data_IF_419534947010
#
_entry.id   IF_419534947010
#
_cell.length_a   1.000
_cell.length_b   1.000
_cell.length_c   1.000
_cell.angle_alpha   90.00
_cell.angle_beta   90.00
_cell.angle_gamma   90.00
#
_symmetry.space_group_name_H-M   'P 1'
#
loop_
_entity.id
_entity.type
_entity.pdbx_description
1 polymer ?
#
# COMPACT_ATOMS: atom_id res chain seq x y z
N UNK A 1 7.96 8.18 -11.57
CA UNK A 1 7.48 8.36 -10.06
C UNK A 1 6.89 8.00 -9.72
N UNK A 2 6.28 6.78 -9.14
CA UNK A 2 4.44 6.64 -9.48
C UNK A 2 4.06 7.86 -8.35
N UNK A 3 3.20 8.13 -8.24
CA UNK A 3 2.71 9.76 -7.85
C UNK A 3 0.99 9.13 -6.84
N UNK A 4 1.76 8.39 -6.21
CA UNK A 4 -0.13 7.20 -5.52
C UNK A 4 0.17 6.92 -3.77
N UNK A 5 -0.22 8.32 -3.53
CA UNK A 5 0.42 8.08 -1.93
C UNK A 5 -0.23 7.11 -0.90
N UNK A 6 -1.26 6.14 -1.68
CA UNK A 6 -1.45 5.11 -0.71
C UNK A 6 -0.29 4.11 -0.85
N UNK A 7 0.54 4.20 -1.87
CA UNK A 7 2.24 2.94 -1.57
C UNK A 7 3.21 3.19 -1.50
N UNK A 8 3.34 5.00 -0.81
CA UNK A 8 4.21 5.82 0.39
C UNK A 8 4.12 4.85 1.39
N UNK A 9 3.69 3.87 1.51
CA UNK A 9 3.28 3.55 3.14
C UNK A 9 3.67 2.32 3.10
N UNK A 10 4.10 1.39 2.46
CA UNK A 10 4.69 0.36 2.28
C UNK A 10 5.79 -0.34 1.92
N UNK A 11 6.88 -1.03 1.95
CA UNK A 11 7.88 -1.23 1.05
C UNK A 11 7.62 -3.35 1.11
N UNK A 12 7.28 -3.82 -0.34
CA UNK A 12 7.45 -5.19 -0.27
C UNK A 12 8.94 -5.36 -0.29
N UNK A 13 9.33 -6.73 0.27
CA UNK A 13 10.34 -7.09 0.51
C UNK A 13 10.69 -9.15 0.54
N UNK A 14 10.72 -9.10 -1.00
CA UNK A 14 10.88 -9.96 -1.73
C UNK A 14 12.29 -10.95 -1.60
N UNK A 15 12.49 -11.93 -0.57
CA UNK A 15 13.48 -12.82 -0.80
C UNK A 15 13.76 -14.19 -1.76
N UNK A 16 14.54 -14.60 -2.63
CA UNK A 16 14.88 -15.77 -2.85
C UNK A 16 15.71 -16.46 -2.20
N UNK A 17 15.43 -17.63 -1.51
CA UNK A 17 16.65 -18.44 -0.85
C UNK A 17 17.04 -20.13 -1.64
N UNK A 18 18.08 -20.35 -1.84
CA UNK A 18 18.78 -21.16 -2.77
C UNK A 18 19.32 -22.17 -1.97
N UNK A 19 19.45 -23.34 -2.37
CA UNK A 19 19.87 -24.38 -1.23
C UNK A 19 21.34 -24.68 -1.84
N UNK A 20 22.49 -23.79 -1.97
CA UNK A 20 23.42 -24.71 -2.50
C UNK A 20 24.15 -25.71 -1.77
N UNK A 21 23.68 -26.37 -1.09
CA UNK A 21 24.33 -27.78 -0.54
C UNK A 21 23.88 -28.84 -0.92
N UNK A 22 24.57 -30.26 -0.40
CA UNK A 22 24.45 -31.28 -1.40
C UNK A 22 23.26 -31.97 -0.35
N UNK A 23 23.00 -31.63 0.92
CA UNK A 23 21.73 -32.02 1.61
C UNK A 23 20.17 -31.60 1.47
N UNK A 24 19.01 -31.58 1.90
CA UNK A 24 18.04 -31.15 2.26
C UNK A 24 17.98 -30.39 2.84
N UNK A 25 17.42 -28.97 3.21
CA UNK A 25 17.16 -28.30 4.20
C UNK A 25 15.50 -28.59 4.47
N UNK A 26 15.07 -29.12 5.92
CA UNK A 26 13.97 -29.53 5.91
C UNK A 26 13.39 -28.35 7.04
N UNK A 27 12.09 -27.73 6.70
CA UNK A 27 11.34 -26.83 7.62
C UNK A 27 12.24 -25.73 7.45
N UNK A 28 12.44 -25.04 6.20
CA UNK A 28 13.20 -23.45 6.48
C UNK A 28 12.29 -22.71 7.42
N UNK A 29 12.63 -21.98 7.82
CA UNK A 29 12.09 -20.34 8.08
C UNK A 29 13.16 -19.55 8.26
N UNK A 30 12.12 -18.72 7.91
CA UNK A 30 12.92 -17.15 7.53
C UNK A 30 12.47 -16.01 8.13
N UNK A 31 13.03 -14.72 8.86
CA UNK A 31 12.37 -13.91 10.06
C UNK A 31 13.24 -12.50 9.80
N UNK A 32 12.53 -11.61 10.34
CA UNK A 32 13.55 -10.24 10.60
C UNK A 32 13.12 -10.31 12.13
N UNK A 33 14.76 -9.82 12.57
CA UNK A 33 14.70 -9.65 14.04
C UNK A 33 15.21 -7.35 14.01
N UNK A 34 13.99 -7.08 14.51
CA UNK A 34 13.81 -5.62 14.33
C UNK A 34 13.67 -5.00 15.93
N UNK A 35 14.79 -3.84 15.99
CA UNK A 35 14.42 -2.39 16.83
C UNK A 35 13.89 -1.58 16.05
N UNK A 36 12.83 -1.45 16.17
CA UNK A 36 11.50 -0.88 15.19
C UNK A 36 11.52 1.02 15.64
N UNK A 37 12.08 1.45 16.77
CA UNK A 37 12.21 2.22 17.58
C UNK A 37 11.48 3.76 16.81
N UNK A 38 10.07 3.79 17.44
CA UNK A 38 9.40 5.25 16.83
C UNK A 38 9.66 6.42 17.69
N UNK A 39 9.86 7.47 16.98
CA UNK A 39 10.38 8.96 17.38
C UNK A 39 10.24 9.70 16.51
N UNK A 40 10.23 10.92 16.76
CA UNK A 40 10.10 12.25 15.99
C UNK A 40 11.15 12.89 16.26
N UNK A 41 12.39 12.57 14.91
CA UNK A 41 13.50 13.46 15.13
C UNK A 41 13.59 14.96 14.84
N UNK A 42 12.49 15.32 14.44
CA UNK A 42 12.49 16.91 14.61
C UNK A 42 11.84 17.52 16.05
N UNK A 43 11.63 16.79 16.90
CA UNK A 43 11.42 16.82 18.35
C UNK A 43 12.44 16.48 19.32
N UNK A 44 12.87 15.08 19.57
CA UNK A 44 14.03 14.59 19.84
C UNK A 44 15.40 14.41 18.82
N UNK A 45 16.19 14.38 19.24
CA UNK A 45 17.61 14.41 18.15
C UNK A 45 18.57 13.23 18.95
N UNK A 46 18.46 12.05 17.95
CA UNK A 46 19.63 11.02 18.32
C UNK A 46 20.79 11.45 18.65
N UNK A 47 21.09 12.39 17.03
CA UNK A 47 22.88 12.79 16.77
C UNK A 47 22.53 14.10 17.69
N UNK A 48 22.28 14.50 18.41
CA UNK A 48 22.83 15.84 19.58
C UNK A 48 23.27 15.39 20.86
N UNK A 49 23.93 15.07 21.66
CA UNK A 49 24.01 14.60 23.13
C UNK A 49 22.95 15.48 23.93
N UNK A 50 21.83 14.97 24.60
CA UNK A 50 21.22 15.56 25.36
C UNK A 50 19.44 15.20 24.12
N UNK A 51 19.71 15.41 23.11
CA UNK A 51 18.27 15.59 22.54
C UNK A 51 17.20 14.93 22.87
N UNK A 52 17.09 14.32 24.15
CA UNK A 52 15.69 13.58 24.12
C UNK A 52 15.16 12.22 23.83
N UNK A 53 15.86 11.52 22.42
CA UNK A 53 15.56 10.39 22.19
C UNK A 53 16.00 9.22 23.02
N UNK A 54 15.24 8.15 23.37
CA UNK A 54 15.50 7.17 23.89
C UNK A 54 14.68 6.29 23.25
N UNK A 55 15.21 4.81 23.23
CA UNK A 55 14.96 3.55 22.63
C UNK A 55 13.76 2.44 23.88
N UNK A 56 13.79 3.59 24.97
CA UNK A 56 13.23 2.78 25.78
C UNK A 56 11.87 2.86 26.57
N UNK A 57 10.96 3.56 25.69
CA UNK A 57 9.16 4.80 25.52
C UNK A 57 8.50 4.11 24.56
N UNK A 58 9.07 3.03 23.80
CA UNK A 58 8.26 2.31 23.19
C UNK A 58 7.56 1.23 23.36
N UNK A 59 6.10 0.83 22.66
CA UNK A 59 5.75 -0.75 22.97
C UNK A 59 5.79 -1.56 22.02
N UNK A 60 6.02 -3.27 21.76
CA UNK A 60 6.02 -3.83 20.64
C UNK A 60 4.10 -4.78 20.92
N UNK A 61 3.85 -5.04 19.99
CA UNK A 61 2.33 -5.93 19.64
C UNK A 61 2.63 -6.37 18.37
N UNK A 62 1.76 -8.00 18.68
CA UNK A 62 1.59 -8.38 17.50
C UNK A 62 -0.12 -8.66 17.51
N UNK A 63 -0.69 -8.17 15.69
CA UNK A 63 -2.02 -7.95 15.51
C UNK A 63 -2.20 -9.43 14.58
N UNK A 64 -3.58 -9.84 15.52
CA UNK A 64 -3.88 -11.06 14.69
C UNK A 64 -5.64 -10.99 13.97
N UNK A 65 -5.67 -9.79 14.24
CA UNK A 65 -6.56 -9.39 13.44
C UNK A 65 -7.04 -9.64 11.74
N UNK A 66 -8.30 -9.99 11.53
CA UNK A 66 -8.70 -11.35 10.19
C UNK A 66 -8.77 -10.18 9.10
N UNK A 67 -8.38 -10.26 7.88
CA UNK A 67 -8.78 -9.31 6.78
C UNK A 67 -9.79 -9.74 6.12
N UNK A 68 -10.44 -9.51 5.16
CA UNK A 68 -11.20 -9.72 4.43
C UNK A 68 -11.38 -11.02 3.79
N UNK A 69 -10.20 -11.80 3.30
CA UNK A 69 -10.42 -13.19 2.58
C UNK A 69 -9.69 -14.54 3.79
N UNK A 70 -10.17 -13.92 5.28
CA UNK A 70 -10.45 -14.77 6.49
C UNK A 70 -9.14 -15.57 6.76
N UNK A 71 -8.17 -14.60 6.44
CA UNK A 71 -6.51 -14.65 6.71
C UNK A 71 -6.15 -13.58 8.10
N UNK A 72 -5.31 -14.02 9.09
CA UNK A 72 -4.68 -13.46 9.88
C UNK A 72 -3.89 -12.55 9.20
N UNK A 73 -3.23 -10.94 9.76
CA UNK A 73 -3.00 -10.02 9.54
C UNK A 73 -1.29 -10.19 9.57
N UNK A 74 -1.12 -11.08 10.95
CA UNK A 74 0.10 -11.78 11.43
C UNK A 74 1.17 -10.41 11.15
N UNK A 75 0.84 -9.45 12.03
CA UNK A 75 1.54 -7.92 11.86
C UNK A 75 2.53 -7.62 13.20
N UNK A 76 3.69 -7.95 13.50
CA UNK A 76 4.20 -7.06 14.25
C UNK A 76 4.68 -5.86 14.17
N UNK A 77 4.50 -4.95 14.83
CA UNK A 77 4.43 -3.66 15.15
C UNK A 77 4.84 -3.00 16.77
N UNK A 78 5.39 -1.16 16.48
CA UNK A 78 5.81 -0.70 17.18
C UNK A 78 5.39 0.18 17.21
N UNK A 79 5.44 1.29 18.61
CA UNK A 79 4.46 2.70 18.21
C UNK A 79 5.58 3.11 19.41
N UNK A 80 5.33 4.74 19.49
CA UNK A 80 6.13 5.23 20.88
C UNK A 80 4.54 5.59 21.86
N UNK A 81 4.89 4.98 23.25
CA UNK A 81 3.77 4.48 24.05
C UNK A 81 3.26 6.23 24.40
N UNK A 82 3.85 6.89 24.80
CA UNK A 82 3.29 7.94 25.11
C UNK A 82 2.93 9.20 23.67
N UNK A 83 3.97 8.99 22.58
CA UNK A 83 3.57 9.51 21.34
C UNK A 83 4.57 10.91 21.09
N UNK A 84 5.75 10.70 22.11
CA UNK A 84 6.43 12.47 22.40
C UNK A 84 5.54 13.26 22.85
N UNK A 85 4.36 13.69 23.52
CA UNK A 85 3.43 14.60 23.89
C UNK A 85 3.31 14.90 22.19
N UNK A 86 2.72 13.98 21.69
CA UNK A 86 1.97 14.21 20.44
C UNK A 86 2.70 14.24 19.54
N UNK A 87 3.85 14.21 19.69
CA UNK A 87 4.75 14.79 18.09
C UNK A 87 5.45 13.07 17.60
N UNK A 88 5.09 12.19 17.92
CA UNK A 88 5.38 10.59 17.50
C UNK A 88 4.41 9.84 16.99
N UNK A 89 2.94 10.39 16.75
CA UNK A 89 1.58 9.46 16.59
C UNK A 89 1.71 8.85 14.98
N UNK A 90 2.81 7.80 15.53
CA UNK A 90 2.80 6.59 14.07
C UNK A 90 2.98 5.23 14.82
N UNK A 91 2.98 4.51 13.66
CA UNK A 91 3.21 2.83 13.87
C UNK A 91 4.05 2.86 12.50
N UNK A 92 5.11 2.18 13.23
CA UNK A 92 5.64 0.40 12.50
C UNK A 92 5.47 -0.81 11.98
N UNK A 93 5.18 -1.32 11.09
CA UNK A 93 4.55 -2.86 11.01
C UNK A 93 5.27 -3.13 10.35
N UNK A 94 5.84 -4.70 10.49
CA UNK A 94 6.35 -5.64 9.65
C UNK A 94 5.39 -6.94 9.60
N UNK A 95 5.04 -7.05 8.23
CA UNK A 95 4.14 -8.74 8.11
C UNK A 95 4.81 -9.28 7.56
N UNK A 96 4.51 -10.95 7.61
CA UNK A 96 4.54 -11.99 6.13
C UNK A 96 3.37 -11.83 5.70
N UNK A 97 3.35 -11.63 4.08
CA UNK A 97 2.30 -11.68 3.39
C UNK A 97 2.46 -12.36 2.40
N UNK A 98 3.34 -13.42 1.70
CA UNK A 98 3.41 -14.53 1.10
C UNK A 98 4.60 -15.36 1.07
N UNK A 99 4.45 -16.72 0.45
CA UNK A 99 6.01 -17.29 -0.31
C UNK A 99 5.73 -18.34 -1.25
N UNK A 100 6.77 -19.21 -1.09
CA UNK A 100 6.53 -19.85 -2.40
C UNK A 100 5.52 -21.70 -1.71
N UNK A 101 5.41 -21.39 -0.56
CA UNK A 101 4.66 -22.26 0.02
C UNK A 101 3.15 -21.52 0.65
N UNK A 102 1.79 -22.07 -0.03
CA UNK A 102 0.58 -21.31 0.07
C UNK A 102 0.14 -21.10 1.60
N UNK A 103 -0.13 -20.06 1.54
CA UNK A 103 -0.43 -19.42 3.05
C UNK A 103 -0.85 -19.93 4.31
N UNK A 104 -2.41 -21.07 3.53
CA UNK A 104 -2.17 -22.59 4.79
C UNK A 104 -1.89 -23.15 5.12
N UNK A 105 -0.41 -23.00 4.89
CA UNK A 105 0.56 -23.98 4.92
C UNK A 105 1.82 -23.30 5.02
N UNK A 106 2.14 -22.11 5.33
CA UNK A 106 2.69 -21.24 5.86
C UNK A 106 2.45 -20.14 6.67
N UNK A 107 3.06 -20.15 8.17
CA UNK A 107 2.50 -19.06 9.34
C UNK A 107 3.82 -18.26 9.60
N UNK A 108 2.88 -16.96 10.13
CA UNK A 108 4.08 -16.13 11.01
C UNK A 108 4.61 -16.57 12.05
N UNK A 109 5.52 -16.10 13.10
CA UNK A 109 5.21 -16.59 13.94
C UNK A 109 6.20 -15.25 14.96
N UNK A 110 5.60 -14.97 15.90
CA UNK A 110 6.00 -14.06 16.84
C UNK A 110 6.79 -13.88 18.00
N UNK A 111 7.71 -13.12 18.18
CA UNK A 111 8.33 -13.13 19.16
C UNK A 111 9.18 -11.66 20.00
N UNK A 112 9.31 -11.22 21.17
CA UNK A 112 9.95 -10.08 21.57
C UNK A 112 10.50 -10.28 22.77
N UNK A 113 11.72 -9.35 23.32
CA UNK A 113 12.37 -9.58 24.40
C UNK A 113 13.08 -7.94 24.61
N UNK A 114 13.25 -8.02 25.64
CA UNK A 114 14.22 -6.72 25.76
C UNK A 114 15.71 -6.82 25.59
N UNK A 115 16.40 -5.52 24.78
CA UNK A 115 17.29 -5.91 23.93
C UNK A 115 18.70 -6.01 25.27
N UNK A 116 18.99 -7.33 24.45
CA UNK A 116 20.16 -7.61 25.30
C UNK A 116 19.85 -8.38 26.78
N UNK A 117 18.93 -9.10 26.20
CA UNK A 117 18.32 -9.54 27.83
C UNK A 117 17.93 -11.29 27.43
N UNK A 118 18.65 -12.04 28.32
CA UNK A 118 18.63 -13.67 27.93
C UNK A 118 17.65 -14.32 28.93
N UNK A 119 17.21 -12.97 30.13
CA UNK A 119 16.52 -13.46 31.30
C UNK A 119 15.80 -12.44 31.95
N UNK A 120 14.77 -12.85 31.98
CA UNK A 120 13.48 -11.40 32.44
C UNK A 120 12.47 -11.67 33.66
N UNK A 121 12.75 -11.43 34.57
CA UNK A 121 11.98 -11.50 35.80
C UNK A 121 10.48 -11.11 35.20
N UNK A 122 10.44 -10.18 34.92
CA UNK A 122 8.81 -9.53 34.93
C UNK A 122 8.40 -10.39 34.00
N UNK A 123 9.16 -10.66 32.98
CA UNK A 123 8.33 -11.51 31.74
C UNK A 123 9.46 -12.76 31.13
N UNK A 124 8.59 -13.17 31.93
CA UNK A 124 9.71 -14.88 31.83
C UNK A 124 9.88 -15.45 30.62
N UNK A 125 8.41 -15.47 29.48
CA UNK A 125 8.67 -16.03 28.14
C UNK A 125 9.04 -15.07 27.22
N UNK A 126 9.62 -14.03 27.67
CA UNK A 126 10.31 -12.75 27.03
C UNK A 126 11.69 -12.60 26.39
N UNK A 127 12.36 -13.31 26.45
CA UNK A 127 13.82 -13.72 26.70
C UNK A 127 14.19 -13.99 25.08
N UNK A 128 15.70 -13.27 24.83
CA UNK A 128 16.32 -13.43 23.84
C UNK A 128 16.80 -14.86 23.80
N UNK A 129 16.92 -15.35 22.37
CA UNK A 129 17.62 -17.12 21.89
C UNK A 129 19.43 -17.01 22.83
N UNK A 130 20.13 -17.49 23.17
CA UNK A 130 20.95 -17.86 23.58
C UNK A 130 21.58 -18.42 22.46
N UNK A 131 21.79 -19.87 21.71
CA UNK A 131 22.01 -20.75 20.79
C UNK A 131 21.10 -20.54 19.61
N UNK A 132 22.01 -21.50 18.58
CA UNK A 132 20.79 -21.64 16.91
C UNK A 132 19.85 -22.61 17.25
N UNK A 133 19.71 -23.32 18.34
CA UNK A 133 18.69 -24.51 18.87
C UNK A 133 17.39 -23.35 19.36
N UNK A 134 17.63 -22.69 20.43
CA UNK A 134 16.52 -21.90 20.83
C UNK A 134 16.50 -20.66 19.56
N UNK A 135 16.97 -19.63 18.76
CA UNK A 135 17.10 -19.33 17.76
C UNK A 135 15.85 -19.99 16.55
N UNK A 136 15.97 -21.04 16.55
CA UNK A 136 15.04 -21.87 14.99
C UNK A 136 13.96 -22.26 16.00
N UNK A 137 13.88 -22.48 17.46
CA UNK A 137 12.50 -22.46 18.38
C UNK A 137 11.84 -21.39 18.08
N UNK A 138 12.31 -20.24 17.99
CA UNK A 138 12.01 -18.98 18.13
C UNK A 138 11.70 -18.53 16.55
N UNK A 139 12.05 -18.88 15.59
CA UNK A 139 11.69 -18.71 14.61
C UNK A 139 10.15 -19.58 13.87
N UNK A 140 10.08 -21.11 14.63
CA UNK A 140 9.17 -21.87 14.20
C UNK A 140 7.90 -21.70 15.24
N UNK A 141 7.77 -20.91 16.55
CA UNK A 141 6.79 -20.26 17.24
C UNK A 141 6.58 -19.26 17.98
N UNK A 142 5.70 -18.81 18.00
CA UNK A 142 5.25 -17.46 18.71
C UNK A 142 5.03 -17.46 19.99
N UNK A 143 5.95 -16.59 21.12
CA UNK A 143 5.70 -16.18 22.49
C UNK A 143 4.36 -16.21 23.00
N UNK A 144 3.84 -16.92 23.92
CA UNK A 144 2.87 -17.10 24.53
C UNK A 144 2.32 -15.90 24.84
N UNK A 145 0.89 -15.40 24.63
CA UNK A 145 0.67 -14.09 25.78
C UNK A 145 0.51 -14.14 26.60
N UNK A 146 0.76 -13.23 28.07
CA UNK A 146 0.57 -13.06 29.04
C UNK A 146 -0.94 -12.78 29.59
N UNK A 147 -0.99 -12.84 31.01
CA UNK A 147 -2.20 -12.03 31.40
C UNK A 147 -1.69 -11.76 33.00
N UNK A 148 -2.62 -10.72 32.98
CA UNK A 148 -3.08 -9.92 34.41
C UNK A 148 -2.53 -8.15 33.87
N UNK A 149 -2.07 -7.93 35.07
CA UNK A 149 -2.21 -6.38 34.94
C UNK A 149 -0.38 -5.67 34.32
N UNK A 150 0.42 -6.98 34.63
CA UNK A 150 1.43 -6.15 33.58
C UNK A 150 1.20 -6.56 31.89
N UNK A 151 0.44 -6.87 31.07
CA UNK A 151 0.14 -7.15 30.06
C UNK A 151 -1.06 -6.23 29.03
N UNK A 152 -1.21 -6.00 28.22
CA UNK A 152 -2.13 -5.49 27.45
C UNK A 152 -3.61 -6.73 27.39
N UNK A 153 -4.40 -5.73 26.62
CA UNK A 153 -5.30 -6.63 26.34
C UNK A 153 -4.89 -7.84 25.12
N UNK A 154 -3.45 -7.87 24.26
CA UNK A 154 -3.48 -8.50 23.32
C UNK A 154 -2.57 -9.79 23.91
N UNK A 155 -2.06 -9.59 25.26
CA UNK A 155 -1.57 -10.53 25.71
C UNK A 155 0.22 -10.09 26.27
N UNK A 156 0.85 -8.74 25.49
CA UNK A 156 1.86 -8.13 25.40
C UNK A 156 2.39 -7.33 26.58
N UNK A 157 3.73 -7.72 27.19
CA UNK A 157 4.06 -5.77 28.06
C UNK A 157 3.55 -4.85 27.96
N UNK A 158 2.65 -4.30 28.76
CA UNK A 158 2.78 -2.76 28.93
C UNK A 158 3.32 -2.04 29.31
N UNK A 159 5.12 -2.52 29.66
CA UNK A 159 5.96 -1.38 30.45
C UNK A 159 6.93 -0.86 29.30
N UNK A 160 6.59 -0.05 28.68
CA UNK A 160 7.89 0.59 27.75
C UNK A 160 9.64 0.44 28.38
N UNK A 161 10.27 -0.17 27.22
CA UNK A 161 11.65 -0.69 27.42
C UNK A 161 11.96 -0.57 26.03
N UNK A 162 13.03 -0.70 26.00
CA UNK A 162 13.66 -0.95 24.61
C UNK A 162 13.72 -2.80 23.99
N UNK A 163 12.16 -2.90 23.63
CA UNK A 163 11.56 -3.94 22.83
C UNK A 163 12.44 -4.36 21.54
N UNK A 164 12.31 -5.63 21.44
CA UNK A 164 12.84 -6.27 20.48
C UNK A 164 11.94 -7.13 19.81
N UNK A 165 11.34 -7.38 18.57
CA UNK A 165 10.55 -8.20 18.19
C UNK A 165 11.79 -9.02 16.82
N UNK A 166 11.22 -10.23 16.97
CA UNK A 166 10.95 -11.33 15.45
C UNK A 166 9.86 -11.57 15.07
N UNK A 167 9.66 -10.84 13.95
CA UNK A 167 8.77 -11.70 13.06
C UNK A 167 9.54 -12.58 12.04
N UNK A 168 8.74 -13.67 12.05
CA UNK A 168 9.38 -15.19 11.19
C UNK A 168 7.95 -16.02 10.40
N UNK A 169 8.74 -16.31 9.39
CA UNK A 169 7.74 -17.30 8.46
C UNK A 169 8.23 -18.44 8.22
N UNK A 170 7.51 -20.18 7.90
CA UNK A 170 7.35 -21.10 7.44
C UNK A 170 6.16 -21.72 8.12
N UNK A 171 6.38 -23.25 7.85
CA UNK A 171 7.73 -23.92 7.05
C UNK A 171 7.86 -23.18 5.75
N UNK A 172 8.90 -23.49 5.11
CA UNK A 172 9.41 -23.07 3.67
C UNK A 172 10.26 -23.99 3.03
N UNK A 173 9.99 -24.19 1.47
CA UNK A 173 10.36 -25.21 0.86
C UNK A 173 10.26 -25.07 -0.93
N UNK A 174 10.89 -25.49 -1.24
CA UNK A 174 10.31 -25.95 -2.80
C UNK A 174 9.49 -26.74 -3.40
N UNK A 175 9.25 -27.96 -1.91
CA UNK A 175 7.80 -28.74 -2.39
C UNK A 175 7.60 -29.53 -0.74
N UNK A 176 7.11 -29.98 -1.18
CA UNK A 176 6.04 -30.89 0.53
C UNK A 176 7.05 -32.02 0.55
N UNK A 177 7.02 -32.47 1.76
CA UNK A 177 8.16 -33.58 2.01
C UNK A 177 7.21 -34.84 1.98
N UNK A 178 6.35 -34.79 1.94
CA UNK A 178 5.13 -36.23 1.47
C UNK A 178 4.36 -35.56 0.39
N UNK A 179 4.25 -36.38 -0.56
CA UNK A 179 3.23 -35.66 -1.64
C UNK A 179 1.73 -36.06 -1.35
N UNK A 180 0.88 -34.83 -1.17
CA UNK A 180 -0.24 -34.40 -0.47
C UNK A 180 -0.81 -34.33 0.81
N UNK A 181 0.71 -33.97 1.25
CA UNK A 181 0.60 -33.44 3.05
C UNK A 181 1.82 -32.50 2.91
N UNK A 182 1.02 -31.36 2.87
CA UNK A 182 1.82 -29.85 3.40
C UNK A 182 2.14 -29.89 4.81
N UNK A 183 2.07 -30.14 5.75
CA UNK A 183 2.37 -30.01 7.19
C UNK A 183 3.95 -29.87 7.33
N UNK A 184 5.24 -30.62 6.15
CA UNK A 184 6.57 -30.44 6.32
C UNK A 184 6.26 -30.11 4.88
N UNK A 185 7.74 -29.31 4.87
CA UNK A 185 8.28 -29.18 3.82
C UNK A 185 10.15 -28.98 3.62
N UNK A 186 10.59 -29.70 2.25
CA UNK A 186 11.90 -29.36 1.61
C UNK A 186 12.10 -28.41 0.89
N UNK A 187 13.69 -27.88 0.91
CA UNK A 187 14.22 -27.37 0.31
C UNK A 187 15.31 -28.08 -0.33
N UNK A 188 15.12 -28.51 -2.00
CA UNK A 188 16.17 -29.64 -2.34
C UNK A 188 17.18 -29.02 -2.78
N UNK A 189 18.06 -29.62 -2.59
CA UNK A 189 19.70 -29.25 -3.94
C UNK A 189 19.21 -28.36 -5.13
N UNK A 190 20.04 -27.63 -4.87
CA UNK A 190 19.72 -26.29 -5.95
C UNK A 190 18.77 -25.88 -6.53
N UNK A 191 17.72 -26.15 -5.74
CA UNK A 191 16.47 -25.41 -5.57
C UNK A 191 16.33 -24.39 -4.83
N UNK A 192 15.44 -23.27 -4.81
CA UNK A 192 14.90 -22.11 -4.83
C UNK A 192 13.45 -21.86 -4.02
N UNK A 193 13.26 -21.25 -2.66
CA UNK A 193 11.96 -20.62 -2.22
C UNK A 193 11.98 -19.53 -1.98
N UNK A 194 10.70 -18.98 -1.82
CA UNK A 194 10.51 -17.86 -1.66
C UNK A 194 9.68 -17.50 -0.77
N UNK A 195 10.20 -16.08 0.10
CA UNK A 195 9.88 -15.31 1.11
C UNK A 195 9.37 -14.04 1.30
N UNK A 196 8.14 -13.42 1.28
CA UNK A 196 7.75 -12.21 1.75
C UNK A 196 7.16 -11.53 2.11
N UNK A 197 7.50 -10.23 2.89
CA UNK A 197 7.70 -9.63 3.69
C UNK A 197 7.20 -8.45 3.39
N UNK A 198 6.22 -7.35 4.22
CA UNK A 198 6.05 -5.87 3.71
C UNK A 198 6.47 -5.24 5.10
N UNK A 199 7.26 -4.07 4.93
CA UNK A 199 7.44 -2.70 6.02
C UNK A 199 6.13 -1.66 5.82
N UNK A 200 5.23 -2.03 7.19
CA UNK A 200 4.39 -0.77 6.85
C UNK A 200 4.37 0.09 7.70
N UNK A 201 3.25 1.57 7.43
CA UNK A 201 3.91 2.74 8.01
C UNK A 201 2.11 3.53 8.45
N UNK A 202 1.84 3.53 9.62
CA UNK A 202 1.00 4.61 9.62
C UNK A 202 0.74 5.66 10.39
N UNK A 203 0.15 6.57 10.35
CA UNK A 203 -0.28 7.31 11.59
C UNK A 203 -1.53 6.89 12.50
N UNK A 204 -1.69 6.69 13.52
CA UNK A 204 -2.93 6.72 14.77
C UNK A 204 -4.28 7.39 13.78
N UNK A 205 -4.96 6.08 13.76
CA UNK A 205 -6.29 6.89 14.06
C UNK A 205 -6.69 7.39 15.40
N UNK A 206 -8.22 7.78 15.82
CA UNK A 206 -8.52 8.27 16.51
C UNK A 206 -8.34 7.36 17.77
N UNK A 207 -7.69 8.43 19.17
CA UNK A 207 -7.28 7.34 20.29
C UNK A 207 -5.99 8.03 20.94
N UNK A 208 -6.17 7.58 22.58
CA UNK A 208 -5.03 8.22 22.98
C UNK A 208 -4.14 6.54 23.62
N UNK A 209 -4.77 5.63 23.24
CA UNK A 209 -3.92 4.35 23.55
C UNK A 209 -4.04 3.23 22.94
N UNK A 210 -3.32 2.58 22.19
CA UNK A 210 -2.89 1.30 21.50
C UNK A 210 -4.23 0.32 21.87
N UNK A 211 -5.00 0.32 20.17
CA UNK A 211 -6.27 -0.59 20.18
C UNK A 211 -6.43 -0.84 19.07
N UNK A 212 -7.44 -1.86 18.71
CA UNK A 212 -7.63 -2.37 16.95
C UNK A 212 -7.95 -1.40 16.06
N UNK A 213 -8.68 -0.36 16.87
CA UNK A 213 -9.12 1.14 15.93
C UNK A 213 -8.17 1.96 16.03
N UNK A 214 -7.22 2.28 17.33
CA UNK A 214 -6.38 2.93 16.77
C UNK A 214 -5.68 2.82 15.51
N UNK A 215 -5.32 1.41 15.50
CA UNK A 215 -4.57 0.35 14.28
C UNK A 215 -5.38 0.68 13.10
N UNK A 216 -6.63 1.40 13.29
CA UNK A 216 -6.74 1.27 11.72
C UNK A 216 -6.08 1.68 10.12
N UNK A 217 -5.33 2.93 10.47
CA UNK A 217 -4.64 3.14 9.32
C UNK A 217 -3.52 2.36 9.13
N UNK A 218 -3.33 1.75 10.12
CA UNK A 218 -2.19 0.14 9.94
C UNK A 218 -2.75 -0.95 8.98
N UNK A 219 -3.71 -0.99 9.83
CA UNK A 219 -4.86 -2.01 9.09
C UNK A 219 -4.65 -2.31 6.99
N UNK A 220 -5.35 -1.23 7.10
CA UNK A 220 -5.79 -0.51 5.88
C UNK A 220 -4.23 -0.53 5.03
N UNK A 221 -3.23 -0.13 5.54
CA UNK A 221 -1.58 0.14 4.40
C UNK A 221 -1.12 -1.35 4.36
N UNK A 222 -1.73 -2.19 5.36
CA UNK A 222 -0.89 -3.79 5.15
C UNK A 222 -1.74 -4.54 4.28
N UNK A 223 -3.21 -4.30 4.37
CA UNK A 223 -3.86 -4.71 3.30
C UNK A 223 -3.77 -4.50 2.14
N UNK A 224 -3.40 -2.94 1.49
CA UNK A 224 -3.04 -3.00 0.33
C UNK A 224 -1.58 -3.44 0.20
N UNK A 225 -0.87 -3.84 0.60
CA UNK A 225 0.39 -4.33 1.10
C UNK A 225 0.00 -5.96 0.17
N UNK A 226 -0.73 -6.81 1.14
CA UNK A 226 -1.30 -7.90 0.64
C UNK A 226 -1.82 -8.04 -0.32
N UNK A 227 -2.79 -7.02 -0.58
CA UNK A 227 -3.36 -7.15 -2.22
C UNK A 227 -2.42 -7.04 -3.18
N UNK A 228 -1.66 -6.10 -2.83
CA UNK A 228 -0.11 -5.80 -4.15
C UNK A 228 -0.09 -7.07 -4.13
N UNK A 229 0.78 -8.03 -3.60
CA UNK A 229 1.42 -8.84 -3.13
C UNK A 229 0.28 -10.42 -4.15
N UNK A 230 -0.75 -10.35 -3.65
CA UNK A 230 -1.68 -11.69 -3.93
C UNK A 230 -2.41 -11.29 -5.71
N UNK A 231 -2.25 -10.19 -5.74
CA UNK A 231 -2.48 -9.97 -6.91
C UNK A 231 -3.66 -10.78 -7.31
N UNK A 232 -3.44 -11.29 -8.77
CA UNK A 232 -4.50 -12.71 -8.92
C UNK A 232 -4.85 -13.42 -7.82
N UNK A 233 -4.01 -13.89 -7.11
CA UNK A 233 -4.45 -14.95 -6.26
C UNK A 233 -4.89 -14.53 -5.34
N UNK A 234 -5.81 -14.65 -5.14
CA UNK A 234 -7.23 -14.21 -3.93
C UNK A 234 -7.12 -15.10 -3.17
N UNK A 235 -6.61 -16.27 -3.19
CA UNK A 235 -7.52 -17.38 -1.86
C UNK A 235 -5.86 -17.70 -1.86
N UNK A 236 -5.18 -17.24 -2.01
CA UNK A 236 -3.12 -17.47 -1.61
C UNK A 236 -2.54 -18.74 -1.55
N UNK A 237 -3.53 -19.37 -2.03
CA UNK A 237 -3.26 -21.04 -2.88
C UNK A 237 -2.05 -21.20 -3.36
N UNK A 238 -1.30 -20.09 -3.98
CA UNK A 238 0.14 -19.94 -5.06
C UNK A 238 -0.52 -21.05 -6.52
N UNK A 239 -2.03 -21.41 -6.68
CA UNK A 239 -2.42 -21.43 -8.12
C UNK A 239 -3.49 -20.36 -8.85
N UNK A 240 -2.89 -20.14 -10.00
CA UNK A 240 -3.99 -19.41 -10.79
C UNK A 240 -5.62 -20.21 -10.97
N UNK A 241 -6.51 -20.24 -10.29
CA UNK A 241 -7.68 -20.24 -10.26
C UNK A 241 -8.81 -19.98 -11.48
N UNK A 242 -9.80 -20.55 -11.82
CA UNK A 242 -10.64 -20.28 -12.92
C UNK A 242 -10.96 -18.70 -12.59
N UNK A 243 -11.54 -17.62 -13.66
CA UNK A 243 -11.51 -16.09 -13.59
C UNK A 243 -10.59 -15.29 -12.63
N UNK A 244 -9.05 -15.93 -12.26
CA UNK A 244 -8.42 -15.22 -11.38
C UNK A 244 -7.65 -13.82 -12.76
N UNK A 245 -7.24 -15.32 -13.42
CA UNK A 245 -6.21 -14.53 -14.85
C UNK A 245 -6.97 -13.36 -15.73
N UNK A 246 -6.38 -11.97 -15.61
CA UNK A 246 -6.62 -10.84 -15.91
C UNK A 246 -6.86 -10.83 -17.67
N UNK A 247 -5.04 -10.70 -17.66
CA UNK A 247 -4.68 -10.34 -19.13
C UNK A 247 -4.17 -12.18 -19.83
N UNK A 248 -4.91 -12.85 -19.68
CA UNK A 248 -5.05 -14.11 -20.18
C UNK A 248 -3.71 -14.95 -20.50
N UNK A 249 -2.73 -14.28 -19.71
CA UNK A 249 -1.77 -15.03 -20.30
C UNK A 249 -1.30 -16.60 -19.39
N UNK A 250 -1.98 -16.92 -18.47
CA UNK A 250 -2.21 -18.42 -17.95
C UNK A 250 -1.35 -18.24 -16.66
N UNK A 251 -0.54 -17.10 -16.38
CA UNK A 251 0.09 -17.56 -15.19
C UNK A 251 -0.44 -16.57 -14.00
N UNK A 252 0.02 -16.95 -13.08
CA UNK A 252 -0.20 -15.81 -11.50
C UNK A 252 0.50 -14.74 -12.04
N UNK A 253 0.15 -13.37 -12.21
CA UNK A 253 0.47 -12.09 -11.75
C UNK A 253 0.42 -11.58 -10.68
N UNK A 254 1.17 -11.29 -10.01
CA UNK A 254 1.49 -10.76 -8.49
C UNK A 254 2.14 -8.81 -8.74
N UNK A 255 2.00 -8.61 -7.34
CA UNK A 255 2.52 -7.03 -8.03
C UNK A 255 1.20 -6.17 -8.17
N UNK A 256 0.20 -6.12 -8.32
CA UNK A 256 -0.87 -5.15 -8.85
C UNK A 256 -1.04 -4.27 -8.00
N UNK A 257 -1.27 -3.11 -8.44
CA UNK A 257 -1.71 -2.09 -7.81
C UNK A 257 -3.00 -0.90 -8.58
N UNK A 258 -3.60 -0.55 -7.74
CA UNK A 258 -4.58 0.61 -8.25
C UNK A 258 -3.57 1.25 -9.20
N UNK A 259 -4.89 1.52 -10.11
CA UNK A 259 -4.02 2.41 -11.44
C UNK A 259 -4.70 3.71 -11.93
N UNK A 260 -4.81 5.03 -11.81
CA UNK A 260 -6.52 6.13 -11.76
C UNK A 260 -6.02 5.78 -13.49
N UNK A 261 -7.29 5.89 -14.28
CA UNK A 261 -8.14 5.90 -14.69
C UNK A 261 -6.59 6.55 -16.20
N UNK A 262 -6.64 6.03 -17.17
CA UNK A 262 -6.02 6.53 -18.44
C UNK A 262 -5.85 8.08 -19.00
N UNK A 263 -4.87 8.82 -19.08
CA UNK A 263 -4.90 10.54 -19.43
C UNK A 263 -5.81 10.27 -20.50
N UNK A 264 -6.84 11.26 -20.79
CA UNK A 264 -7.66 11.38 -21.77
C UNK A 264 -6.56 11.73 -23.37
N UNK A 265 -6.85 11.54 -24.25
CA UNK A 265 -6.60 12.17 -25.49
C UNK A 265 -6.95 13.67 -25.66
N UNK A 266 -5.78 14.53 -25.88
CA UNK A 266 -6.07 15.65 -25.58
C UNK A 266 -5.77 16.42 -26.91
N UNK A 267 -6.16 17.20 -27.04
CA UNK A 267 -6.35 18.39 -28.43
C UNK A 267 -6.07 19.67 -27.94
N UNK A 268 -5.73 20.46 -28.76
CA UNK A 268 -6.05 21.86 -28.35
C UNK A 268 -5.79 23.05 -29.83
N UNK A 269 -7.43 23.52 -29.89
CA UNK A 269 -7.10 24.58 -30.85
C UNK A 269 -6.94 26.22 -30.35
N UNK A 270 -6.06 27.01 -31.27
CA UNK A 270 -5.99 28.19 -30.92
C UNK A 270 -6.08 29.45 -32.01
N UNK A 271 -7.17 30.32 -31.45
CA UNK A 271 -7.99 31.45 -32.71
C UNK A 271 -7.13 32.76 -31.13
N UNK A 272 -7.87 33.79 -32.21
CA UNK A 272 -7.67 35.16 -32.03
C UNK A 272 -8.07 35.41 -30.07
N UNK A 273 -7.32 35.41 -29.16
CA UNK A 273 -7.61 35.73 -27.87
C UNK A 273 -8.15 34.32 -27.39
N UNK A 274 -8.34 33.15 -27.63
CA UNK A 274 -9.17 31.82 -27.52
C UNK A 274 -8.36 30.85 -27.48
N UNK A 275 -8.33 29.70 -26.40
CA UNK A 275 -8.03 28.60 -26.64
C UNK A 275 -9.13 27.64 -26.73
N UNK A 276 -9.44 26.56 -27.16
CA UNK A 276 -10.22 25.62 -27.09
C UNK A 276 -9.38 24.40 -26.47
N UNK A 277 -9.60 23.51 -25.41
CA UNK A 277 -8.69 22.29 -25.24
C UNK A 277 -10.23 20.96 -25.76
N UNK A 278 -10.03 20.09 -25.81
CA UNK A 278 -10.45 18.74 -26.71
C UNK A 278 -9.85 17.77 -25.84
N UNK A 279 -11.11 16.75 -25.35
CA UNK A 279 -10.79 15.53 -24.69
C UNK A 279 -11.21 14.50 -25.07
N UNK A 280 -11.15 13.34 -25.19
CA UNK A 280 -11.82 11.34 -25.46
C UNK A 280 -12.32 11.54 -23.88
N UNK A 281 -13.35 10.25 -24.43
CA UNK A 281 -13.63 9.64 -23.73
C UNK A 281 -13.04 8.20 -23.04
N UNK A 282 -11.74 7.98 -23.30
CA UNK A 282 -11.01 7.15 -23.44
C UNK A 282 -10.68 6.38 -21.82
N UNK A 283 -11.48 7.19 -21.06
CA UNK A 283 -10.68 7.19 -19.44
C UNK A 283 -12.20 6.72 -18.83
N UNK A 284 -13.39 6.92 -19.41
CA UNK A 284 -14.67 6.49 -18.60
C UNK A 284 -14.94 4.95 -18.63
N UNK A 285 -14.52 4.09 -19.82
CA UNK A 285 -14.59 2.73 -19.66
C UNK A 285 -13.52 1.65 -19.03
N UNK A 286 -12.62 2.85 -18.35
CA UNK A 286 -11.46 1.91 -17.72
C UNK A 286 -11.82 1.05 -16.46
N UNK A 287 -11.44 0.07 -16.23
CA UNK A 287 -11.41 -1.22 -15.32
C UNK A 287 -10.19 -1.19 -14.80
N UNK A 288 -10.31 -0.92 -13.18
CA UNK A 288 -8.97 -0.62 -12.49
C UNK A 288 -8.92 -2.31 -12.26
N UNK A 289 -7.48 -2.05 -12.28
CA UNK A 289 -6.92 -3.73 -12.53
C UNK A 289 -6.75 -4.15 -10.77
N UNK A 290 -7.17 -3.32 -10.22
CA UNK A 290 -7.25 -3.87 -8.37
C UNK A 290 -8.86 -4.23 -8.07
N UNK A 291 -10.15 -3.91 -8.18
CA UNK A 291 -11.28 -3.83 -7.87
C UNK A 291 -11.78 -4.39 -8.67
N UNK A 292 -11.54 -4.26 -10.23
CA UNK A 292 -12.07 -5.06 -11.08
C UNK A 292 -13.12 -4.01 -11.38
N UNK A 293 -13.84 -2.62 -11.30
CA UNK A 293 -14.93 -2.34 -11.49
C UNK A 293 -14.55 -1.02 -12.30
N UNK A 294 -15.29 -0.33 -13.02
CA UNK A 294 -15.61 0.57 -13.79
C UNK A 294 -15.69 1.66 -13.43
N UNK A 295 -14.70 2.52 -11.98
CA UNK A 295 -14.47 3.70 -10.77
C UNK A 295 -14.39 4.86 -11.54
N UNK A 296 -14.25 5.12 -12.83
CA UNK A 296 -14.28 6.68 -13.10
C UNK A 296 -15.09 7.52 -12.49
N UNK A 297 -14.65 8.41 -12.16
CA UNK A 297 -15.41 9.92 -11.25
C UNK A 297 -15.28 11.06 -12.39
N UNK A 298 -14.71 11.46 -12.79
CA UNK A 298 -14.09 12.51 -13.73
C UNK A 298 -13.47 13.27 -14.46
N UNK A 299 -12.90 14.95 -14.78
CA UNK A 299 -11.92 15.21 -15.51
C UNK A 299 -11.56 16.63 -14.70
N UNK A 300 -10.44 16.90 -14.70
CA UNK A 300 -9.79 18.04 -14.33
C UNK A 300 -8.87 18.81 -15.12
N UNK A 301 -9.23 20.29 -15.70
CA UNK A 301 -8.41 20.87 -17.04
C UNK A 301 -7.53 21.71 -16.21
N UNK A 302 -6.56 21.51 -16.25
CA UNK A 302 -5.08 22.30 -15.83
C UNK A 302 -4.86 23.06 -16.63
N UNK A 303 -4.63 24.36 -16.53
CA UNK A 303 -3.46 25.39 -17.31
C UNK A 303 -2.42 26.10 -16.63
N UNK A 304 -1.17 26.31 -17.10
CA UNK A 304 -0.20 26.96 -17.11
C UNK A 304 0.65 28.00 -17.75
N UNK A 305 1.33 28.92 -17.13
CA UNK A 305 1.83 29.73 -18.17
C UNK A 305 3.16 29.37 -18.19
N UNK A 306 4.25 29.65 -19.09
CA UNK A 306 5.54 30.15 -18.94
C UNK A 306 6.01 31.28 -19.31
N UNK A 307 6.85 31.44 -18.14
CA UNK A 307 7.97 32.89 -18.18
C UNK A 307 8.97 32.41 -18.35
N UNK A 308 9.77 33.58 -18.92
CA UNK A 308 11.35 33.24 -19.33
C UNK A 308 12.22 33.59 -18.25
N UNK A 309 12.21 32.64 -17.92
CA UNK A 309 13.25 31.89 -16.34
C UNK A 309 12.74 31.19 -15.16
N UNK A 310 11.72 30.47 -15.41
CA UNK A 310 10.92 29.28 -14.81
C UNK A 310 11.55 28.22 -15.29
N UNK A 311 12.14 27.19 -14.55
CA UNK A 311 12.57 26.00 -14.66
C UNK A 311 11.45 24.81 -14.28
N UNK A 312 10.08 25.28 -13.78
CA UNK A 312 9.43 24.41 -14.02
C UNK A 312 8.37 24.91 -14.19
N UNK A 313 7.32 24.28 -14.97
CA UNK A 313 5.56 24.93 -15.26
C UNK A 313 4.82 23.96 -13.97
N UNK A 314 4.26 24.90 -13.73
CA UNK A 314 3.56 25.02 -12.07
C UNK A 314 1.82 25.08 -13.04
N UNK A 315 0.96 24.16 -12.68
CA UNK A 315 0.16 24.34 -13.30
C UNK A 315 -1.56 24.46 -12.25
N UNK A 316 -2.00 25.15 -12.82
CA UNK A 316 -3.37 25.64 -12.32
C UNK A 316 -4.76 25.03 -12.02
N UNK A 317 -5.78 25.01 -11.56
CA UNK A 317 -7.00 23.98 -12.19
C UNK A 317 -7.78 24.80 -12.47
N UNK A 318 -8.23 24.93 -13.67
CA UNK A 318 -9.15 25.73 -14.33
C UNK A 318 -10.32 25.34 -14.28
N UNK A 319 -10.88 24.00 -13.89
CA UNK A 319 -12.20 23.42 -13.84
C UNK A 319 -12.21 21.84 -13.76
N UNK A 320 -13.11 21.57 -12.99
CA UNK A 320 -13.76 19.99 -12.93
C UNK A 320 -15.06 19.39 -13.22
N UNK A 321 -14.90 18.56 -13.83
CA UNK A 321 -16.22 18.13 -14.61
C UNK A 321 -16.34 16.76 -14.04
N UNK A 322 -16.85 16.12 -13.05
CA UNK A 322 -17.63 15.10 -12.77
C UNK A 322 -19.31 14.32 -12.47
N UNK A 323 -19.22 13.03 -12.41
CA UNK A 323 -20.34 12.54 -12.54
C UNK A 323 -21.74 13.11 -11.55
N UNK A 324 -22.88 13.14 -12.24
CA UNK A 324 -23.77 14.01 -11.04
C UNK A 324 -24.89 13.21 -10.83
N UNK A 325 -24.42 11.61 -10.51
CA UNK A 325 -25.48 10.68 -9.96
C UNK A 325 -25.28 10.41 -8.27
N UNK A 326 -26.15 9.20 -8.00
CA UNK A 326 -25.95 9.16 -6.84
C UNK A 326 -24.99 8.07 -6.09
N UNK A 327 -24.28 8.04 -6.81
CA UNK A 327 -23.05 7.31 -6.66
C UNK A 327 -21.49 8.02 -6.32
N UNK A 328 -21.63 9.40 -6.58
CA UNK A 328 -20.79 10.16 -6.72
C UNK A 328 -20.96 11.29 -5.33
N UNK A 329 -22.08 11.40 -4.78
CA UNK A 329 -22.05 12.73 -3.54
C UNK A 329 -21.48 13.09 -3.06
N UNK A 330 -20.20 12.22 -2.40
CA UNK A 330 -19.53 12.73 -1.67
C UNK A 330 -18.07 12.88 -2.36
N UNK A 331 -18.33 12.99 -3.58
CA UNK A 331 -16.87 13.24 -4.30
C UNK A 331 -16.71 14.55 -5.70
N UNK A 332 -15.91 14.91 -5.44
CA UNK A 332 -15.64 16.39 -6.10
C UNK A 332 -17.07 17.20 -6.13
N UNK A 333 -17.57 17.78 -6.83
CA UNK A 333 -18.45 18.72 -6.95
C UNK A 333 -19.94 18.39 -7.91
N UNK A 334 -20.00 17.31 -8.18
CA UNK A 334 -21.10 16.68 -8.70
C UNK A 334 -22.15 17.75 -10.07
N UNK A 335 -20.77 18.34 -10.74
CA UNK A 335 -21.21 19.58 -11.69
C UNK A 335 -22.15 18.53 -13.14
N UNK A 336 -21.96 16.91 -13.38
CA UNK A 336 -21.98 16.72 -14.08
C UNK A 336 -21.28 16.88 -15.69
N UNK A 337 -21.18 16.23 -16.82
CA UNK A 337 -19.94 16.31 -18.21
C UNK A 337 -21.12 17.81 -19.24
N UNK A 338 -22.87 18.17 -18.73
CA UNK A 338 -23.36 18.87 -19.71
C UNK A 338 -22.30 20.20 -19.91
N UNK A 339 -21.60 20.85 -19.06
CA UNK A 339 -21.51 21.84 -19.44
C UNK A 339 -19.86 21.79 -20.65
N UNK A 340 -19.15 20.70 -20.81
CA UNK A 340 -18.17 20.64 -21.22
C UNK A 340 -18.77 19.48 -22.54
N UNK A 341 -19.49 19.00 -22.47
CA UNK A 341 -19.98 18.21 -23.49
C UNK A 341 -20.29 19.09 -24.83
N UNK A 342 -19.91 18.01 -25.77
CA UNK A 342 -19.51 18.41 -27.33
C UNK A 342 -21.61 17.96 -27.57
N UNK A 343 -22.12 18.57 -28.51
CA UNK A 343 -23.37 18.05 -28.86
C UNK A 343 -24.29 18.60 -30.37
N UNK A 344 -24.16 18.03 -31.13
CA UNK A 344 -24.92 18.31 -32.00
C UNK A 344 -26.05 19.28 -32.52
N UNK A 345 -26.40 19.80 -33.83
CA UNK A 345 -27.10 20.63 -34.01
C UNK A 345 -29.04 20.50 -33.20
N UNK A 346 -29.39 19.17 -32.54
CA UNK A 346 -29.94 18.98 -31.63
C UNK A 346 -29.93 18.54 -30.66
N UNK A 347 -29.11 18.94 -30.44
CA UNK A 347 -28.76 18.83 -28.97
C UNK A 347 -28.12 17.76 -28.01
N UNK A 348 -28.46 16.45 -28.89
CA UNK A 348 -27.49 15.28 -28.08
C UNK A 348 -26.06 15.39 -28.24
N UNK A 349 -25.56 14.16 -27.34
CA UNK A 349 -23.99 13.87 -27.76
C UNK A 349 -23.78 13.76 -28.39
N UNK A 350 -22.46 14.00 -29.18
CA UNK A 350 -21.86 13.87 -30.09
C UNK A 350 -20.33 14.38 -30.03
N UNK A 351 -19.46 13.86 -30.82
CA UNK A 351 -17.83 14.50 -31.16
C UNK A 351 -17.34 14.63 -32.23
N UNK A 352 -16.25 15.31 -32.20
CA UNK A 352 -15.39 16.34 -32.87
C UNK A 352 -13.91 15.32 -33.36
N UNK A 353 -13.86 15.05 -34.70
CA UNK A 353 -13.01 14.86 -35.25
C UNK A 353 -11.66 15.59 -35.44
N UNK A 354 -10.58 15.70 -34.51
CA UNK A 354 -9.20 16.39 -34.74
C UNK A 354 -8.20 15.46 -34.87
N UNK A 355 -7.50 15.57 -36.17
CA UNK A 355 -6.21 14.38 -36.70
C UNK A 355 -6.81 13.24 -36.30
N UNK A 356 -8.02 12.58 -36.84
CA UNK A 356 -8.07 10.96 -36.98
C UNK A 356 -8.40 10.05 -35.50
N UNK A 357 -8.86 11.80 -34.52
CA UNK A 357 -9.01 11.14 -33.29
C UNK A 357 -10.31 11.77 -32.82
N UNK A 358 -11.53 11.08 -32.32
CA UNK A 358 -12.84 11.88 -31.81
C UNK A 358 -12.65 12.53 -29.97
N UNK A 359 -13.41 13.51 -30.43
CA UNK A 359 -13.14 14.04 -28.95
C UNK A 359 -14.59 14.36 -28.14
N UNK A 360 -14.76 14.06 -27.21
CA UNK A 360 -16.63 14.12 -26.89
C UNK A 360 -16.88 15.48 -25.86
N UNK A 361 -15.46 15.83 -25.33
CA UNK A 361 -15.57 17.57 -24.48
C UNK A 361 -14.74 18.04 -25.03
N UNK A 362 -15.20 19.36 -24.56
CA UNK A 362 -14.62 20.31 -25.16
C UNK A 362 -14.45 22.07 -23.47
N UNK A 363 -13.43 22.76 -23.83
CA UNK A 363 -13.20 23.64 -22.66
C UNK A 363 -12.45 24.61 -23.50
N UNK A 364 -13.38 26.26 -23.07
CA UNK A 364 -13.01 27.34 -24.42
C UNK A 364 -12.26 28.13 -22.64
N UNK A 365 -11.34 28.47 -22.99
CA UNK A 365 -9.95 29.27 -22.38
C UNK A 365 -10.78 30.93 -23.18
N UNK A 366 -10.76 31.67 -22.91
CA UNK A 366 -11.78 33.01 -23.37
C UNK A 366 -10.40 34.22 -22.79
N UNK A 367 -9.91 35.09 -23.43
CA UNK A 367 -9.32 36.21 -22.73
C UNK A 367 -7.92 35.89 -22.85
N UNK A 368 -7.32 34.98 -23.46
CA UNK A 368 -6.32 34.70 -23.42
C UNK A 368 -5.24 35.37 -24.50
N UNK A 369 -3.90 36.20 -23.51
CA UNK A 369 -3.46 37.02 -24.49
C UNK A 369 -2.26 36.46 -25.93
N UNK A 370 -2.79 37.20 -27.23
CA UNK A 370 -1.83 35.89 -28.47
C UNK A 370 -0.62 36.53 -27.97
N UNK A 371 0.34 35.86 -28.43
CA UNK A 371 1.96 35.10 -28.47
C UNK A 371 2.29 34.76 -27.28
N UNK A 372 1.18 34.67 -26.17
CA UNK A 372 1.81 34.00 -24.73
C UNK A 372 1.61 32.21 -24.71
N UNK A 373 2.67 32.13 -24.16
CA UNK A 373 2.97 30.04 -24.19
C UNK A 373 2.06 29.85 -23.34
N UNK A 374 1.05 29.33 -23.39
CA UNK A 374 0.02 28.82 -22.33
C UNK A 374 0.41 27.10 -22.67
N UNK A 375 0.12 26.39 -21.48
CA UNK A 375 0.41 24.69 -21.64
C UNK A 375 -1.15 24.54 -20.88
N UNK A 376 -1.45 23.41 -21.26
CA UNK A 376 -3.21 22.55 -20.78
C UNK A 376 -2.74 21.61 -20.77
N UNK A 377 -3.72 20.84 -19.69
CA UNK A 377 -3.64 19.04 -19.44
C UNK A 377 -5.15 18.96 -19.08
N UNK A 378 -5.54 17.91 -19.40
CA UNK A 378 -6.57 17.06 -19.10
C UNK A 378 -6.46 15.72 -18.48
N UNK A 379 -6.64 15.67 -17.21
CA UNK A 379 -6.36 14.27 -16.19
C UNK A 379 -8.17 13.86 -16.10
N UNK A 380 -7.84 12.71 -16.13
CA UNK A 380 -9.27 11.53 -15.24
C UNK A 380 -8.58 11.20 -13.76
N UNK A 381 -9.84 10.90 -13.53
CA UNK A 381 -9.84 10.75 -11.74
C UNK A 381 -11.02 9.39 -11.85
N UNK A 382 -10.35 8.46 -10.64
CA UNK A 382 -11.53 7.54 -10.28
C UNK A 382 -12.06 7.96 -8.75
N UNK A 383 -13.28 7.61 -8.29
CA UNK A 383 -14.25 7.93 -7.59
C UNK A 383 -12.79 7.13 -5.46
N UNK A 384 -12.06 6.58 -5.97
CA UNK A 384 -11.19 5.59 -5.02
C UNK A 384 -12.65 4.91 -4.54
N UNK A 385 -12.19 4.08 -3.37
CA UNK A 385 -12.94 2.92 -2.50
C UNK A 385 -13.26 3.47 -1.04
N UNK A 386 -14.03 4.01 -0.41
CA UNK A 386 -14.52 4.46 1.42
C UNK A 386 -14.18 3.02 1.86
N UNK A 387 -14.52 2.03 1.24
CA UNK A 387 -14.42 0.83 2.24
C UNK A 387 -13.06 0.20 2.43
N UNK A 388 -12.04 0.40 1.19
CA UNK A 388 -10.93 -0.02 1.64
C UNK A 388 -9.83 1.33 1.93
N UNK A 389 -10.57 2.41 2.15
CA UNK A 389 -9.62 3.97 2.71
C UNK A 389 -8.94 4.02 1.44
N UNK A 390 -8.83 4.23 0.16
CA UNK A 390 -8.43 4.17 -1.33
C UNK A 390 -8.87 5.33 -1.70
N UNK A 391 -8.17 6.68 -1.66
CA UNK A 391 -8.80 7.88 -1.62
C UNK A 391 -8.77 8.17 -3.84
N UNK A 392 -9.25 8.72 -4.31
CA UNK A 392 -9.66 9.36 -5.48
C UNK A 392 -7.71 9.35 -6.12
N UNK A 393 -7.57 8.61 -7.49
CA UNK A 393 -6.55 8.58 -8.24
C UNK A 393 -6.91 9.26 -9.23
N UNK A 394 -5.59 10.06 -9.77
CA UNK A 394 -5.43 10.75 -10.62
C UNK A 394 -4.59 10.73 -11.51
N UNK A 395 -4.58 10.80 -12.92
CA UNK A 395 -3.39 10.40 -13.61
C UNK A 395 -2.91 11.89 -14.30
N UNK A 396 -1.52 11.24 -14.45
CA UNK A 396 -0.40 12.35 -14.71
C UNK A 396 -0.70 13.52 -14.98
N UNK A 397 -1.01 15.13 -14.52
CA UNK A 397 -0.87 16.47 -15.75
C UNK A 397 0.29 16.71 -16.65
N UNK A 398 1.36 15.60 -15.79
CA UNK A 398 2.60 15.84 -17.06
C UNK A 398 2.66 14.75 -18.63
N UNK A 399 1.86 13.92 -18.23
CA UNK A 399 1.51 12.78 -18.99
C UNK A 399 0.94 13.49 -20.63
N UNK A 400 0.02 13.94 -20.13
CA UNK A 400 -0.28 14.87 -21.79
C UNK A 400 0.76 15.68 -22.64
N UNK A 401 1.05 14.85 -23.29
CA UNK A 401 1.94 15.74 -24.27
C UNK A 401 2.14 15.72 -25.65
#
# INVERSE_FOLDING_TARGET
AWNFSYADAFVLLKYTITNSSQDDIENLYAGFWADASVANFNYTDYYTPGGGFSWYDNLDGFDTTVDEAGFTRDMAYQYDADGDDGWAESYIGFTFIGSSVPRPYSQAHYNQWKWNTGTNSDYPAFTMPENDYSRYEKLMSSVPPGSGEGYTSDGYPNQTDSWLFLLSAGPLGSEPETIGDSTSWVLKPDSSCTVVFAVVAAHWAEGSSDTPGRRANLHVNKDWAQRAYDGEDKNRNNILDDGEDIDGDGMITRYILPEPPPVPNMAVDVSDQKITVYWSNNAEDFVDPVSREQDFEGYRIYGARKTLGEEFVEFSLLGEFDRDDSESTDIGYNTGFVPVRIVNEAGAPDSVEINEKYYHYQFVNDGVKNGWLNYYAVTAYDRGDPETNMESLESSVYANR
#
